data_IF_052277565400
#
_entry.id   IF_052277565400
#
_cell.length_a   1.000
_cell.length_b   1.000
_cell.length_c   1.000
_cell.angle_alpha   90.00
_cell.angle_beta   90.00
_cell.angle_gamma   90.00
#
_symmetry.space_group_name_H-M   'P 1'
#
loop_
_entity.id
_entity.type
_entity.pdbx_description
1 polymer ?
#
# COMPACT_ATOMS: atom_id res chain seq x y z
N UNK A 1 18.43 15.11 -9.60
CA UNK A 1 18.90 14.53 -8.06
C UNK A 1 19.70 13.59 -8.59
N UNK A 2 20.24 13.02 -9.47
CA UNK A 2 21.32 12.16 -9.56
C UNK A 2 22.86 12.96 -9.63
N UNK A 3 22.64 13.72 -10.05
CA UNK A 3 23.70 14.57 -10.05
C UNK A 3 24.43 14.96 -8.86
N UNK A 4 23.12 15.39 -7.88
CA UNK A 4 22.88 16.28 -6.48
C UNK A 4 23.35 15.04 -5.80
N UNK A 5 22.82 13.86 -5.55
CA UNK A 5 23.15 12.93 -4.60
C UNK A 5 24.68 11.81 -5.13
N UNK A 6 25.26 11.52 -6.31
CA UNK A 6 25.87 10.68 -6.27
C UNK A 6 27.51 10.92 -7.00
N UNK A 7 27.36 12.28 -7.48
CA UNK A 7 28.20 13.41 -8.11
C UNK A 7 28.60 14.62 -6.55
N UNK A 8 28.18 15.37 -6.62
CA UNK A 8 28.47 16.43 -5.22
C UNK A 8 28.66 15.54 -4.28
N UNK A 9 27.55 14.69 -3.28
CA UNK A 9 27.20 14.51 -2.22
C UNK A 9 28.58 13.14 -2.23
N UNK A 10 28.87 13.07 -3.34
CA UNK A 10 29.67 11.51 -3.23
C UNK A 10 29.26 10.45 -3.02
N UNK A 11 27.88 9.98 -2.81
CA UNK A 11 27.53 8.55 -2.48
C UNK A 11 27.42 8.08 -3.43
N UNK A 12 27.73 6.58 -3.51
CA UNK A 12 27.45 5.47 -4.18
C UNK A 12 25.92 5.21 -4.94
N UNK A 13 26.33 4.98 -6.04
CA UNK A 13 24.87 5.00 -6.86
C UNK A 13 23.98 4.02 -6.66
N UNK A 14 23.10 4.45 -6.28
CA UNK A 14 21.63 2.97 -5.86
C UNK A 14 21.37 2.70 -7.52
N UNK A 15 21.19 1.31 -7.81
CA UNK A 15 21.00 1.08 -9.62
C UNK A 15 20.01 -0.15 -9.12
N UNK A 16 19.21 0.27 -10.23
CA UNK A 16 18.04 -0.56 -10.18
C UNK A 16 18.47 -1.09 -11.97
N UNK A 17 18.31 -2.29 -12.66
CA UNK A 17 18.53 -2.94 -13.86
C UNK A 17 20.29 -2.26 -14.28
N UNK A 18 21.08 -2.84 -13.94
CA UNK A 18 22.72 -1.80 -13.87
C UNK A 18 22.43 -0.08 -13.95
N UNK A 19 21.46 0.68 -13.92
CA UNK A 19 21.72 1.69 -13.88
C UNK A 19 21.45 2.35 -12.79
N UNK A 20 22.44 3.84 -12.71
CA UNK A 20 21.70 4.49 -11.28
C UNK A 20 20.58 5.34 -11.44
N UNK A 21 19.53 5.26 -9.90
CA UNK A 21 18.45 5.59 -9.52
C UNK A 21 18.39 6.25 -8.55
N UNK A 22 17.17 6.82 -9.04
CA UNK A 22 17.11 8.24 -7.68
C UNK A 22 15.29 7.50 -7.47
N UNK A 23 14.56 6.36 -7.63
CA UNK A 23 13.66 5.91 -7.45
C UNK A 23 13.06 5.95 -5.78
N UNK A 24 12.07 6.21 -5.63
CA UNK A 24 11.34 6.07 -3.99
C UNK A 24 12.23 4.97 -3.27
N UNK A 25 12.76 3.55 -3.71
CA UNK A 25 13.23 3.12 -2.64
C UNK A 25 14.79 3.52 -2.26
N UNK A 26 15.86 4.26 -3.87
CA UNK A 26 16.84 4.96 -3.30
C UNK A 26 16.70 6.41 -2.72
N UNK A 27 15.77 6.84 -2.59
CA UNK A 27 15.60 7.93 -1.70
C UNK A 27 14.92 7.25 -0.61
N UNK A 28 14.39 6.51 -0.26
CA UNK A 28 14.44 5.87 1.07
C UNK A 28 15.54 5.06 1.61
N UNK A 29 16.24 4.91 1.22
CA UNK A 29 17.95 4.58 1.80
C UNK A 29 18.34 5.77 2.07
N UNK A 30 18.54 6.55 1.39
CA UNK A 30 19.23 8.07 1.26
C UNK A 30 18.73 8.64 2.99
N UNK A 31 17.40 8.52 2.74
CA UNK A 31 16.86 9.40 3.98
C UNK A 31 16.86 8.36 5.29
N UNK A 32 17.24 7.37 5.36
CA UNK A 32 17.77 6.76 6.55
C UNK A 32 19.26 6.47 6.71
N UNK A 33 20.05 7.44 6.12
CA UNK A 33 21.51 7.53 6.15
C UNK A 33 21.43 8.96 6.57
N UNK A 34 20.38 9.97 6.85
CA UNK A 34 20.15 11.11 6.94
C UNK A 34 20.27 12.04 6.56
N UNK A 35 19.95 11.95 5.10
CA UNK A 35 19.63 12.93 4.13
C UNK A 35 18.36 13.33 3.90
N UNK A 36 17.92 14.71 4.71
CA UNK A 36 17.02 15.05 5.12
C UNK A 36 16.30 15.58 3.58
N UNK A 37 16.85 15.78 2.43
CA UNK A 37 16.40 16.45 1.53
C UNK A 37 15.52 15.17 0.73
N UNK A 38 16.43 13.97 0.78
CA UNK A 38 15.64 12.50 -0.07
C UNK A 38 14.45 12.44 0.49
N UNK A 39 13.76 12.72 1.51
CA UNK A 39 12.26 13.00 2.67
C UNK A 39 11.63 14.04 1.99
N UNK A 40 12.36 15.13 1.54
CA UNK A 40 11.69 16.11 0.78
C UNK A 40 11.61 15.90 -0.43
N UNK A 41 11.93 15.38 -1.04
CA UNK A 41 11.75 15.30 -2.44
C UNK A 41 10.78 14.20 -2.69
N UNK A 42 10.70 13.05 -1.59
CA UNK A 42 9.40 11.82 -1.87
C UNK A 42 8.18 13.08 -1.55
N UNK A 43 8.42 13.61 -0.23
CA UNK A 43 6.98 14.68 -0.46
C UNK A 43 6.42 14.84 -1.35
N UNK A 44 7.33 15.80 -1.67
CA UNK A 44 7.24 16.42 -3.47
C UNK A 44 6.61 15.63 -4.14
N UNK A 45 7.12 14.41 -4.47
CA UNK A 45 6.58 13.33 -5.87
C UNK A 45 5.77 13.10 -5.30
N UNK A 46 4.97 12.55 -3.87
CA UNK A 46 3.85 12.26 -3.47
C UNK A 46 2.15 13.32 -3.37
N UNK A 47 2.79 14.83 -3.22
CA UNK A 47 2.19 15.28 -3.55
C UNK A 47 1.65 15.57 -5.20
N UNK A 48 2.63 15.84 -5.80
CA UNK A 48 3.02 16.00 -7.18
C UNK A 48 1.38 14.73 -7.97
N UNK A 49 2.31 13.77 -7.75
CA UNK A 49 1.47 12.18 -7.96
C UNK A 49 0.24 12.41 -7.97
N UNK A 50 -0.24 12.89 -6.05
CA UNK A 50 -1.40 13.27 -5.79
C UNK A 50 -2.59 14.30 -6.81
N UNK A 51 -1.80 15.17 -7.31
CA UNK A 51 -2.11 16.02 -7.65
C UNK A 51 -2.78 15.93 -9.06
N UNK A 52 -1.80 14.96 -9.82
CA UNK A 52 -1.71 15.00 -11.49
C UNK A 52 -3.21 13.74 -11.36
N UNK A 53 -2.51 12.89 -10.57
CA UNK A 53 -3.92 12.10 -10.46
C UNK A 53 -5.13 11.98 -10.30
N UNK A 54 -5.54 13.09 -9.46
CA UNK A 54 -6.87 13.16 -8.74
C UNK A 54 -7.54 14.12 -8.95
N UNK A 55 -6.56 15.33 -8.74
CA UNK A 55 -7.22 16.94 -8.71
C UNK A 55 -7.23 17.60 -10.08
N UNK A 56 -6.28 16.33 -11.10
CA UNK A 56 -6.65 17.55 -12.42
C UNK A 56 -7.81 17.38 -12.69
N UNK A 57 -8.48 18.64 -12.95
CA UNK A 57 -9.59 19.12 -14.20
C UNK A 57 -10.00 18.09 -15.00
N UNK A 58 -9.29 17.72 -15.79
CA UNK A 58 -9.45 16.75 -16.95
C UNK A 58 -9.64 15.82 -16.59
N UNK A 59 -10.00 15.49 -15.37
CA UNK A 59 -10.55 13.64 -15.21
C UNK A 59 -11.99 14.21 -14.81
N UNK A 60 -12.51 15.11 -14.91
CA UNK A 60 -13.89 15.36 -14.53
C UNK A 60 -14.81 15.77 -15.50
N UNK A 61 -15.98 15.24 -15.84
CA UNK A 61 -16.33 15.70 -16.81
C UNK A 61 -17.19 17.13 -17.21
N UNK A 62 -17.82 17.47 -17.93
CA UNK A 62 -18.31 18.60 -18.32
C UNK A 62 -19.48 19.15 -17.01
N UNK A 63 -20.58 17.83 -16.92
CA UNK A 63 -21.45 17.95 -15.46
C UNK A 63 -20.73 17.63 -14.45
N UNK A 64 -19.48 18.31 -13.89
CA UNK A 64 -19.08 18.20 -13.16
C UNK A 64 -18.64 16.34 -12.09
N UNK A 65 -19.04 15.56 -12.82
CA UNK A 65 -18.47 14.02 -12.49
C UNK A 65 -17.44 13.69 -12.72
N UNK A 66 -17.08 12.87 -12.12
CA UNK A 66 -15.82 11.58 -12.54
C UNK A 66 -15.97 10.13 -12.40
N UNK A 67 -16.15 9.74 -13.28
CA UNK A 67 -16.43 8.43 -13.88
C UNK A 67 -15.11 7.75 -14.14
N UNK A 68 -15.18 6.59 -14.57
CA UNK A 68 -14.63 5.62 -14.90
C UNK A 68 -15.24 4.24 -16.02
N UNK A 69 -14.15 3.56 -16.29
CA UNK A 69 -14.70 2.61 -17.26
C UNK A 69 -14.26 1.02 -15.95
N UNK A 70 -14.93 0.43 -16.03
CA UNK A 70 -14.48 -1.24 -15.12
C UNK A 70 -13.92 -2.38 -16.27
N UNK A 71 -13.22 -2.56 -16.59
CA UNK A 71 -12.54 -3.64 -17.15
C UNK A 71 -12.91 -4.87 -16.11
N UNK A 72 -13.99 -5.81 -16.21
CA UNK A 72 -14.05 -7.36 -15.34
C UNK A 72 -12.53 -8.14 -15.51
N UNK A 73 -12.46 -8.31 -16.73
CA UNK A 73 -10.91 -9.40 -16.97
C UNK A 73 -9.82 -8.48 -16.66
N UNK A 74 -9.36 -7.36 -16.46
CA UNK A 74 -8.57 -6.19 -16.79
C UNK A 74 -7.04 -6.79 -15.85
N UNK A 75 -6.88 -8.03 -15.02
CA UNK A 75 -5.81 -8.32 -14.26
C UNK A 75 -5.84 -9.78 -14.69
N UNK A 76 -4.35 -10.43 -14.82
CA UNK A 76 -4.11 -11.72 -14.82
C UNK A 76 -4.52 -12.37 -13.87
N UNK A 77 -5.56 -12.13 -12.58
CA UNK A 77 -6.20 -12.57 -11.56
C UNK A 77 -7.32 -12.28 -11.96
N UNK A 78 -7.64 -12.29 -12.50
CA UNK A 78 -9.57 -11.66 -12.70
C UNK A 78 -9.83 -11.08 -12.06
N UNK A 79 -9.37 -10.06 -11.36
CA UNK A 79 -9.11 -8.96 -10.86
C UNK A 79 -9.85 -7.80 -11.74
N UNK A 80 -10.99 -6.90 -11.20
CA UNK A 80 -11.57 -6.17 -11.74
C UNK A 80 -10.97 -4.81 -11.98
N UNK A 81 -10.40 -3.95 -12.92
CA UNK A 81 -9.56 -3.36 -13.07
C UNK A 81 -10.36 -1.77 -13.54
N UNK A 82 -10.07 -0.38 -13.47
CA UNK A 82 -10.49 0.39 -13.60
C UNK A 82 -9.63 1.32 -14.55
N UNK A 83 -10.39 2.29 -15.42
CA UNK A 83 -9.21 3.21 -16.02
C UNK A 83 -10.10 4.32 -16.69
N UNK A 84 -10.11 5.37 -17.29
CA UNK A 84 -10.20 6.46 -17.49
C UNK A 84 -11.38 5.79 -18.93
N UNK A 85 -12.95 6.63 -18.89
CA UNK A 85 -13.59 6.18 -20.03
C UNK A 85 -13.09 6.16 -21.30
N UNK A 86 -14.11 5.93 -22.20
CA UNK A 86 -13.83 5.87 -23.43
C UNK A 86 -14.08 7.19 -24.14
N UNK A 87 -14.47 8.40 -23.93
CA UNK A 87 -13.63 10.01 -24.05
C UNK A 87 -12.87 10.57 -23.54
N UNK A 88 -11.45 9.71 -22.47
CA UNK A 88 -10.58 10.07 -22.36
C UNK A 88 -10.61 11.05 -21.09
N UNK A 89 -12.14 11.00 -20.28
CA UNK A 89 -12.15 11.72 -19.19
C UNK A 89 -11.91 10.45 -18.02
N UNK A 90 -12.46 11.17 -16.97
CA UNK A 90 -12.06 10.18 -15.60
C UNK A 90 -11.05 9.59 -15.34
N UNK A 91 -10.44 9.05 -14.47
CA UNK A 91 -9.75 7.68 -13.61
C UNK A 91 -9.96 6.93 -12.63
N UNK A 92 -8.96 6.04 -12.88
CA UNK A 92 -8.97 4.54 -12.20
C UNK A 92 -9.00 5.03 -10.41
N UNK A 93 -10.63 4.87 -10.38
CA UNK A 93 -11.44 5.04 -9.26
C UNK A 93 -10.62 4.15 -7.99
N UNK A 94 -10.48 2.73 -8.32
CA UNK A 94 -9.92 1.89 -7.21
C UNK A 94 -8.76 2.27 -6.69
N UNK A 95 -7.69 3.32 -7.10
CA UNK A 95 -6.67 3.62 -6.34
C UNK A 95 -7.08 5.03 -5.61
N UNK A 96 -8.33 5.52 -5.12
CA UNK A 96 -8.62 6.73 -4.98
C UNK A 96 -7.83 6.51 -3.58
N UNK A 97 -7.29 7.75 -2.74
CA UNK A 97 -6.73 7.67 -1.44
C UNK A 97 -7.64 7.79 -0.57
N UNK A 98 -7.49 7.26 0.64
CA UNK A 98 -8.71 7.45 1.22
C UNK A 98 -8.89 8.62 2.46
N UNK A 99 -7.64 9.76 2.39
CA UNK A 99 -8.10 10.74 2.78
C UNK A 99 -8.22 11.98 1.78
N UNK A 100 -8.76 11.30 0.62
CA UNK A 100 -9.60 12.16 -0.53
C UNK A 100 -10.69 11.68 -0.84
N UNK A 101 -10.91 10.56 -0.21
CA UNK A 101 -12.54 10.51 -0.05
C UNK A 101 -14.03 11.00 0.02
N UNK A 102 -13.26 12.22 1.16
CA UNK A 102 -14.22 13.19 1.61
C UNK A 102 -14.50 14.32 0.64
N UNK A 103 -13.90 14.21 -0.79
CA UNK A 103 -13.98 15.03 -1.83
C UNK A 103 -14.95 14.50 -2.84
N UNK A 104 -15.14 13.20 -2.83
CA UNK A 104 -16.41 12.55 -3.70
C UNK A 104 -17.70 13.01 -3.18
N UNK A 105 -18.46 13.61 -3.48
CA UNK A 105 -19.80 13.89 -3.08
C UNK A 105 -20.49 12.65 -3.88
N UNK A 106 -22.11 12.51 -3.15
CA UNK A 106 -22.87 11.93 -3.65
C UNK A 106 -24.20 12.73 -4.29
N UNK A 107 -24.67 12.58 -5.04
CA UNK A 107 -25.60 13.25 -5.70
C UNK A 107 -27.01 14.03 -4.91
N UNK A 108 -27.50 15.13 -4.59
CA UNK A 108 -28.40 15.52 -3.78
C UNK A 108 -29.27 13.81 -4.01
N UNK A 109 -30.05 14.22 -1.96
CA UNK A 109 -30.30 12.84 -1.78
C UNK A 109 -30.39 11.82 -1.30
N UNK A 110 -28.83 11.19 -2.05
CA UNK A 110 -27.79 10.22 -2.07
C UNK A 110 -26.71 10.35 -0.66
N UNK A 111 -26.18 9.10 -0.40
CA UNK A 111 -25.43 8.75 0.35
C UNK A 111 -24.95 7.65 0.12
N UNK A 112 -22.68 7.86 0.08
CA UNK A 112 -22.09 6.74 -0.38
C UNK A 112 -21.83 5.36 0.83
N UNK A 113 -21.92 4.36 0.67
CA UNK A 113 -21.82 3.79 2.02
C UNK A 113 -20.62 2.73 1.42
N UNK A 114 -19.65 2.48 2.09
CA UNK A 114 -18.54 1.66 2.02
C UNK A 114 -18.78 0.33 2.60
N UNK A 115 -18.40 -0.64 2.07
CA UNK A 115 -18.12 -1.95 2.63
C UNK A 115 -16.70 -2.37 2.26
N UNK A 116 -16.31 -3.24 3.04
CA UNK A 116 -14.85 -4.09 3.30
C UNK A 116 -14.68 -5.38 3.33
N UNK A 117 -14.15 -6.34 3.12
CA UNK A 117 -14.82 -7.70 3.77
C UNK A 117 -13.49 -8.09 4.75
N UNK A 118 -13.52 -8.05 6.07
CA UNK A 118 -12.53 -8.08 7.07
C UNK A 118 -11.43 -9.59 6.53
N UNK A 119 -10.17 -9.03 5.76
CA UNK A 119 -9.38 -10.14 5.64
C UNK A 119 -9.82 -11.50 5.00
N UNK A 120 -10.50 -10.90 4.12
CA UNK A 120 -11.07 -12.01 2.80
C UNK A 120 -10.30 -12.92 1.96
N UNK A 121 -9.58 -12.39 1.20
CA UNK A 121 -8.22 -13.04 1.01
C UNK A 121 -7.33 -13.97 2.27
N UNK A 122 -7.09 -13.57 2.93
CA UNK A 122 -6.81 -14.57 4.37
C UNK A 122 -7.48 -15.70 4.80
N UNK A 123 -8.93 -15.11 4.95
CA UNK A 123 -9.77 -15.74 4.92
C UNK A 123 -10.31 -17.19 4.16
N UNK A 124 -9.84 -16.85 2.76
CA UNK A 124 -10.03 -17.78 1.33
C UNK A 124 -9.01 -18.53 1.73
N UNK A 125 -7.50 -18.50 1.83
CA UNK A 125 -6.34 -18.77 1.98
C UNK A 125 -6.68 -19.81 3.20
N UNK A 126 -7.21 -19.41 4.42
CA UNK A 126 -7.30 -20.66 5.36
C UNK A 126 -8.16 -21.53 5.40
N UNK A 127 -9.44 -21.45 4.62
CA UNK A 127 -10.21 -22.34 4.03
C UNK A 127 -10.12 -23.68 3.28
N UNK A 128 -9.03 -22.95 1.98
CA UNK A 128 -9.05 -23.82 1.02
C UNK A 128 -7.83 -24.27 1.18
N UNK A 129 -6.86 -24.17 2.40
CA UNK A 129 -5.22 -24.57 2.71
C UNK A 129 -5.60 -25.00 3.99
N UNK A 130 -7.20 -25.36 4.26
CA UNK A 130 -6.95 -26.11 5.48
C UNK A 130 -6.39 -26.05 6.76
N UNK A 131 -6.16 -24.76 7.25
CA UNK A 131 -5.02 -24.26 7.67
C UNK A 131 -5.86 -23.68 9.42
N UNK A 132 -6.16 -24.51 10.19
CA UNK A 132 -6.25 -25.06 11.27
C UNK A 132 -6.04 -23.91 12.59
N UNK A 133 -4.86 -22.96 12.68
CA UNK A 133 -4.29 -21.96 13.12
C UNK A 133 -5.44 -21.03 12.89
N UNK A 134 -5.06 -20.50 11.65
CA UNK A 134 -5.91 -19.54 10.62
C UNK A 134 -7.24 -19.42 10.93
N UNK A 135 -7.90 -20.55 10.89
CA UNK A 135 -9.52 -20.53 10.88
C UNK A 135 -9.84 -20.61 12.20
N UNK A 136 -9.14 -21.52 12.89
CA UNK A 136 -9.40 -21.25 14.57
C UNK A 136 -9.28 -19.79 14.73
N UNK A 137 -8.42 -18.62 14.78
CA UNK A 137 -8.29 -17.27 14.54
C UNK A 137 -9.62 -16.93 14.15
N UNK A 138 -9.79 -17.06 13.06
CA UNK A 138 -10.93 -16.24 12.66
C UNK A 138 -12.50 -16.98 13.25
N UNK A 139 -12.30 -18.15 13.95
CA UNK A 139 -13.65 -18.32 14.21
C UNK A 139 -13.89 -18.05 16.05
N UNK A 140 -12.62 -17.69 16.05
CA UNK A 140 -12.70 -16.81 17.82
C UNK A 140 -12.65 -15.34 17.44
N UNK A 141 -12.45 -14.88 16.78
CA UNK A 141 -12.64 -13.21 16.51
C UNK A 141 -11.28 -12.71 16.23
N UNK A 142 -10.09 -13.63 16.37
CA UNK A 142 -8.76 -13.09 16.99
C UNK A 142 -8.58 -12.60 15.70
N UNK A 143 -7.27 -11.41 15.93
CA UNK A 143 -6.80 -10.91 14.28
C UNK A 143 -6.08 -11.43 13.97
N UNK A 144 -5.76 -12.09 12.74
CA UNK A 144 -4.55 -13.12 12.19
C UNK A 144 -3.53 -12.79 11.95
N UNK A 145 -3.65 -11.21 11.69
CA UNK A 145 -1.80 -10.50 11.72
C UNK A 145 -1.63 -10.12 12.85
N UNK A 146 -2.15 -9.80 14.23
CA UNK A 146 -1.33 -9.51 15.40
C UNK A 146 -0.86 -10.94 15.54
N UNK A 147 -1.72 -12.08 15.44
CA UNK A 147 -1.05 -13.38 15.88
C UNK A 147 0.31 -13.96 15.36
N UNK A 148 0.44 -13.89 13.93
CA UNK A 148 1.26 -13.63 12.89
C UNK A 148 2.64 -12.98 13.68
N UNK A 149 2.19 -11.55 13.98
CA UNK A 149 3.37 -10.62 14.79
C UNK A 149 4.00 -11.33 15.92
N UNK A 150 2.81 -11.69 16.51
CA UNK A 150 3.52 -12.44 17.66
C UNK A 150 4.42 -13.83 18.03
N UNK A 151 3.47 -14.49 17.02
CA UNK A 151 4.85 -15.56 16.46
C UNK A 151 5.65 -14.94 16.04
N UNK A 152 5.90 -14.42 14.92
CA UNK A 152 7.51 -13.54 14.16
C UNK A 152 8.57 -13.10 15.30
N UNK A 153 8.05 -12.33 16.03
CA UNK A 153 8.74 -12.02 17.03
C UNK A 153 9.12 -11.89 18.32
N UNK A 154 8.39 -13.23 18.88
CA UNK A 154 8.41 -13.91 19.89
C UNK A 154 7.69 -12.69 21.18
N UNK A 155 6.39 -12.43 20.80
CA UNK A 155 6.29 -11.15 21.84
C UNK A 155 4.39 -11.68 22.23
N UNK A 156 3.75 -11.34 23.42
CA UNK A 156 2.43 -11.07 23.72
C UNK A 156 1.81 -10.89 22.34
N UNK A 157 0.41 -11.61 22.52
CA UNK A 157 -0.37 -11.45 21.39
C UNK A 157 -1.02 -9.43 21.28
N UNK A 158 -1.38 -9.36 22.99
CA UNK A 158 -2.05 -8.05 22.98
C UNK A 158 -0.84 -6.99 22.89
N UNK A 159 0.71 -7.09 23.14
CA UNK A 159 1.45 -5.95 22.94
C UNK A 159 1.74 -5.93 20.85
N UNK A 160 1.54 -7.46 20.17
CA UNK A 160 1.03 -6.94 19.14
C UNK A 160 0.24 -6.56 18.52
N UNK A 161 -0.86 -6.38 18.83
CA UNK A 161 -2.12 -5.70 18.85
C UNK A 161 -2.16 -3.64 18.96
N UNK A 162 -1.11 -3.87 19.53
CA UNK A 162 -1.08 -2.61 19.97
C UNK A 162 -0.30 -1.72 19.08
N UNK A 163 -1.23 -0.38 18.18
CA UNK A 163 -1.30 0.32 17.22
C UNK A 163 0.64 1.51 17.58
N UNK A 164 0.33 1.35 18.82
CA UNK A 164 1.15 2.53 19.40
C UNK A 164 2.88 1.74 19.74
N UNK A 165 2.96 0.62 20.04
CA UNK A 165 4.12 -0.49 19.98
C UNK A 165 4.93 -0.77 18.51
N UNK A 166 5.26 0.41 18.51
CA UNK A 166 6.83 0.18 17.16
C UNK A 166 7.19 -1.00 17.20
N UNK A 167 7.85 -1.47 15.91
CA UNK A 167 8.71 -2.66 15.82
C UNK A 167 9.87 -2.15 15.61
N UNK A 168 11.07 -2.45 16.88
CA UNK A 168 12.46 -1.89 16.59
C UNK A 168 13.10 -2.31 14.72
N UNK A 169 12.74 -3.87 14.98
CA UNK A 169 13.75 -4.32 14.02
C UNK A 169 13.16 -4.22 12.64
N UNK A 170 12.26 -3.66 12.31
CA UNK A 170 11.72 -2.52 11.07
C UNK A 170 12.17 -1.46 10.53
N UNK A 171 11.36 -0.26 10.63
CA UNK A 171 11.73 0.71 9.85
C UNK A 171 11.82 1.41 11.59
N UNK A 172 11.44 1.34 12.56
CA UNK A 172 11.16 1.75 14.08
C UNK A 172 10.18 2.42 13.88
N UNK A 173 8.88 2.66 12.48
CA UNK A 173 7.79 3.47 12.54
C UNK A 173 6.85 3.14 12.03
N UNK A 174 6.27 1.41 12.19
CA UNK A 174 5.31 0.85 12.06
C UNK A 174 4.93 -0.30 13.00
N UNK A 175 3.95 -0.80 13.77
CA UNK A 175 3.48 -1.36 14.95
C UNK A 175 3.81 -3.13 13.94
N UNK A 176 4.40 -3.99 15.35
CA UNK A 176 4.50 -4.80 14.72
C UNK A 176 3.40 -5.80 14.34
N UNK A 177 1.94 -5.28 14.68
CA UNK A 177 1.04 -5.79 13.75
C UNK A 177 0.70 -5.34 12.04
N UNK A 178 1.52 -4.65 11.84
CA UNK A 178 1.84 -3.54 10.56
C UNK A 178 2.54 -4.98 9.58
N UNK A 179 3.65 -5.54 10.41
CA UNK A 179 4.70 -6.67 9.74
C UNK A 179 3.74 -7.89 9.73
N UNK A 180 3.46 -8.15 10.67
CA UNK A 180 2.58 -9.75 10.84
C UNK A 180 1.50 -9.58 9.57
N UNK A 181 0.87 -8.16 9.01
CA UNK A 181 0.18 -8.25 7.60
C UNK A 181 0.61 -8.55 6.67
N UNK A 182 2.16 -7.70 6.54
CA UNK A 182 2.66 -7.60 5.25
C UNK A 182 3.35 -9.46 4.96
N UNK A 183 3.67 -10.09 6.14
CA UNK A 183 4.12 -11.70 6.36
C UNK A 183 3.19 -12.20 5.56
N UNK A 184 1.68 -12.02 6.07
CA UNK A 184 0.44 -12.85 6.17
C UNK A 184 0.35 -12.26 4.21
N UNK A 185 0.39 -11.28 3.89
CA UNK A 185 -0.06 -11.16 2.29
C UNK A 185 1.22 -11.57 1.07
N UNK A 186 2.45 -11.37 1.82
CA UNK A 186 3.72 -12.03 1.02
C UNK A 186 3.39 -13.10 0.98
N UNK A 187 3.24 -13.64 1.85
CA UNK A 187 3.41 -15.58 2.17
C UNK A 187 2.21 -15.87 1.24
N UNK A 188 0.92 -15.29 0.94
CA UNK A 188 -0.35 -16.07 0.68
C UNK A 188 0.07 -16.03 -1.12
N UNK A 189 0.89 -14.87 -1.33
CA UNK A 189 1.61 -14.71 -2.65
C UNK A 189 2.82 -15.13 -3.25
N UNK A 190 3.42 -16.12 -2.84
CA UNK A 190 4.72 -16.85 -2.71
C UNK A 190 6.04 -16.13 -2.51
N UNK A 191 5.96 -14.99 -1.38
CA UNK A 191 6.98 -14.48 -1.28
C UNK A 191 7.94 -15.43 -0.99
N UNK A 192 8.90 -15.21 -1.72
CA UNK A 192 10.22 -16.08 -0.82
C UNK A 192 10.95 -15.10 0.11
N UNK A 193 11.66 -16.17 0.81
CA UNK A 193 12.12 -15.65 1.83
C UNK A 193 13.53 -14.24 1.87
N UNK A 194 14.04 -14.04 0.66
CA UNK A 194 15.25 -13.10 0.46
C UNK A 194 14.10 -11.94 0.27
N UNK A 195 12.92 -12.13 -0.29
CA UNK A 195 12.04 -10.35 -0.34
C UNK A 195 11.50 -10.27 0.85
N UNK A 196 11.50 -11.29 1.96
CA UNK A 196 10.72 -11.37 3.06
C UNK A 196 11.65 -10.53 4.29
N UNK A 197 12.92 -10.40 4.18
CA UNK A 197 13.96 -10.02 4.47
C UNK A 197 14.06 -8.89 4.34
N UNK A 198 13.76 -8.22 2.99
CA UNK A 198 14.59 -6.73 3.03
C UNK A 198 13.25 -5.53 3.35
#
# INVERSE_FOLDING_TARGET
LQEYFYNLKRISPYKKGGRPTTNDDALKRLARRGFREASIIQDIRRVNKQRANYLDPSHVDPDGRIRCSYNPVGTRYSRISSSKNIFGTGMNLQNWPHSMLKYLLADPGHIYYSFDLSQFENRVVAYVGNVAQMIEAFETGQDVHSLTASLIFDIPIDEAKDKSNLCPLGDGTHPYRFWGKKANHGLNYDLGYKSFAL
#
